data_IF_393417820411
#
_entry.id   IF_393417820411
#
_cell.length_a   1.000
_cell.length_b   1.000
_cell.length_c   1.000
_cell.angle_alpha   90.00
_cell.angle_beta   90.00
_cell.angle_gamma   90.00
#
_symmetry.space_group_name_H-M   'P 1'
#
loop_
_entity.id
_entity.type
_entity.pdbx_description
1 polymer ?
#
# COMPACT_ATOMS: atom_id res chain seq x y z
N UNK A 1 -15.17 30.04 8.90
CA UNK A 1 -14.55 28.99 10.08
C UNK A 1 -13.24 28.34 8.50
N UNK A 2 -12.41 28.03 9.55
CA UNK A 2 -11.58 27.21 8.30
C UNK A 2 -11.93 26.13 8.65
N UNK A 3 -11.91 25.38 6.96
CA UNK A 3 -12.70 23.82 6.50
C UNK A 3 -12.19 23.03 7.49
N UNK A 4 -12.09 22.06 8.13
CA UNK A 4 -11.52 20.83 8.42
C UNK A 4 -10.82 20.19 7.57
N UNK A 5 -9.24 19.91 8.10
CA UNK A 5 -8.36 18.66 6.91
C UNK A 5 -8.63 17.70 6.49
N UNK A 6 -9.00 17.35 5.85
CA UNK A 6 -9.28 16.19 5.09
C UNK A 6 -8.39 15.18 4.96
N UNK A 7 -8.49 13.94 5.16
CA UNK A 7 -7.32 12.82 5.71
C UNK A 7 -7.44 11.78 4.49
N UNK A 8 -7.04 11.35 3.84
CA UNK A 8 -7.00 10.12 2.89
C UNK A 8 -6.73 8.49 3.94
N UNK A 9 -7.62 8.00 3.80
CA UNK A 9 -7.38 6.79 4.24
C UNK A 9 -7.55 5.56 3.39
N UNK A 10 -6.01 5.37 3.16
CA UNK A 10 -5.94 4.00 2.21
C UNK A 10 -5.81 2.27 3.07
N UNK A 11 -6.59 1.33 2.26
CA UNK A 11 -6.67 0.38 3.40
C UNK A 11 -5.69 -0.88 2.22
N UNK A 12 -4.78 -1.11 2.60
CA UNK A 12 -3.90 -2.27 1.68
C UNK A 12 -4.55 -3.84 2.29
N UNK A 13 -5.49 -4.40 1.64
CA UNK A 13 -6.28 -5.50 1.85
C UNK A 13 -5.89 -6.71 2.16
N UNK A 14 -4.37 -7.28 1.23
CA UNK A 14 -4.09 -8.77 1.75
C UNK A 14 -2.69 -8.70 1.33
N UNK A 15 -1.95 -8.07 0.52
CA UNK A 15 -1.08 -7.74 0.16
C UNK A 15 0.10 -9.18 0.15
N UNK A 16 1.21 -8.92 -0.07
CA UNK A 16 2.00 -10.59 -0.29
C UNK A 16 3.19 -10.65 1.06
N UNK A 17 2.83 -10.33 1.91
CA UNK A 17 3.80 -10.34 3.50
C UNK A 17 3.48 -12.02 4.33
N UNK A 18 2.03 -11.47 4.61
CA UNK A 18 1.52 -12.54 5.42
C UNK A 18 0.84 -13.50 5.00
N UNK A 19 0.83 -14.59 5.43
CA UNK A 19 0.61 -16.04 5.07
C UNK A 19 -0.69 -16.36 5.30
N UNK A 20 -1.64 -17.24 4.65
CA UNK A 20 -2.72 -18.05 5.41
C UNK A 20 -2.57 -18.72 6.97
N UNK A 21 -1.31 -19.04 7.20
CA UNK A 21 -1.09 -20.06 8.14
C UNK A 21 -1.28 -18.70 9.72
N UNK A 22 -0.97 -17.40 9.35
CA UNK A 22 -0.56 -16.32 10.45
C UNK A 22 -1.74 -15.72 10.50
N UNK A 23 -3.42 -15.74 9.96
CA UNK A 23 -4.92 -15.72 10.13
C UNK A 23 -5.86 -16.22 9.30
N UNK A 24 -6.43 -16.67 9.97
CA UNK A 24 -7.85 -16.74 9.43
C UNK A 24 -9.02 -15.90 8.47
N UNK A 25 -8.57 -14.75 9.00
CA UNK A 25 -8.97 -13.75 8.12
C UNK A 25 -7.98 -12.89 7.25
N UNK A 26 -7.09 -13.66 6.86
CA UNK A 26 -6.49 -12.75 5.81
C UNK A 26 -7.26 -13.05 4.27
N UNK A 27 -7.37 -12.06 3.56
CA UNK A 27 -8.62 -12.43 2.31
C UNK A 27 -7.78 -13.24 1.15
N UNK A 28 -7.93 -13.93 0.80
CA UNK A 28 -7.19 -15.22 -0.35
C UNK A 28 -8.16 -14.82 -1.42
N UNK A 29 -9.35 -15.24 -1.59
CA UNK A 29 -10.03 -15.29 -2.88
C UNK A 29 -10.56 -14.30 -3.01
N UNK A 30 -10.49 -13.86 -4.95
CA UNK A 30 -11.25 -13.01 -5.67
C UNK A 30 -12.39 -12.32 -4.96
N UNK A 31 -13.21 -12.88 -4.37
CA UNK A 31 -14.21 -12.80 -3.37
C UNK A 31 -13.91 -12.40 -2.11
N UNK A 32 -13.12 -12.95 -1.42
CA UNK A 32 -12.87 -12.06 0.05
C UNK A 32 -12.11 -11.39 0.06
N UNK A 33 -11.10 -10.49 -1.03
CA UNK A 33 -10.46 -9.99 -1.30
C UNK A 33 -11.59 -8.63 -1.66
N UNK A 34 -12.49 -8.63 -2.54
CA UNK A 34 -13.44 -8.18 -3.06
C UNK A 34 -14.70 -7.90 -2.00
N UNK A 35 -14.68 -8.34 -1.32
CA UNK A 35 -15.58 -8.24 0.21
C UNK A 35 -15.33 -7.04 1.42
N UNK A 36 -13.46 -7.12 1.51
CA UNK A 36 -12.86 -6.70 2.31
C UNK A 36 -12.50 -5.72 1.88
N UNK A 37 -12.57 -5.21 0.15
CA UNK A 37 -12.43 -3.75 0.00
C UNK A 37 -13.43 -3.21 -0.28
N UNK A 38 -14.27 -3.66 -0.27
CA UNK A 38 -15.92 -3.00 0.19
C UNK A 38 -16.17 -2.44 1.44
N UNK A 39 -16.50 -3.83 2.40
CA UNK A 39 -16.53 -3.60 3.42
C UNK A 39 -15.13 -2.23 4.27
N UNK A 40 -13.90 -2.22 3.87
CA UNK A 40 -13.28 -1.25 4.44
C UNK A 40 -13.62 0.08 3.43
N UNK A 41 -13.95 0.17 2.38
CA UNK A 41 -14.34 1.67 1.82
C UNK A 41 -15.84 1.97 2.35
N UNK A 42 -16.73 1.18 2.83
CA UNK A 42 -17.93 1.28 3.73
C UNK A 42 -17.66 1.82 5.14
N UNK A 43 -16.60 1.70 5.81
CA UNK A 43 -16.02 2.13 6.90
C UNK A 43 -15.43 3.47 6.66
N UNK A 44 -15.05 3.91 5.35
CA UNK A 44 -14.41 5.10 5.29
C UNK A 44 -12.99 5.27 4.36
N UNK A 45 -12.49 4.28 4.14
CA UNK A 45 -11.34 4.39 3.46
C UNK A 45 -11.34 4.74 1.48
N UNK A 46 -10.49 6.04 1.58
CA UNK A 46 -10.75 6.53 0.00
C UNK A 46 -10.07 5.65 -1.21
N UNK A 47 -8.64 4.78 -0.66
CA UNK A 47 -7.81 4.84 -1.46
C UNK A 47 -8.05 2.91 -1.13
N UNK A 48 -8.11 2.06 -1.98
CA UNK A 48 -7.86 0.20 -1.77
C UNK A 48 -6.65 -0.02 -2.35
N UNK A 49 -5.64 -0.45 -1.78
CA UNK A 49 -4.18 -0.80 -2.20
C UNK A 49 -5.03 -2.48 -2.54
N UNK A 50 -4.51 -2.82 -3.60
CA UNK A 50 -4.66 -4.39 -3.71
C UNK A 50 -3.69 -5.36 -4.51
N UNK A 51 -3.57 -5.96 -4.13
CA UNK A 51 -2.66 -7.57 -4.56
C UNK A 51 -3.61 -8.35 -4.44
N UNK A 52 -3.28 -9.33 -5.67
CA UNK A 52 -3.58 -10.71 -6.04
C UNK A 52 -3.11 -12.04 -5.07
N UNK A 53 -3.68 -13.16 -5.06
CA UNK A 53 -3.41 -14.31 -4.28
C UNK A 53 -3.92 -15.34 -5.21
N UNK A 54 -3.28 -16.99 -5.45
CA UNK A 54 -3.63 -18.00 -6.22
C UNK A 54 -4.67 -18.23 -5.20
N UNK A 55 -6.51 -18.39 -5.79
CA UNK A 55 -7.17 -18.87 -5.08
C UNK A 55 -7.14 -20.41 -4.00
N UNK A 56 -6.78 -20.90 -4.90
CA UNK A 56 -6.08 -22.23 -4.04
C UNK A 56 -4.98 -22.34 -2.72
N UNK A 57 -4.48 -22.03 -2.98
CA UNK A 57 -3.61 -22.17 -1.73
C UNK A 57 -3.05 -20.47 -0.87
N UNK A 58 -3.30 -19.05 -1.25
CA UNK A 58 -3.41 -18.32 -0.81
C UNK A 58 -1.86 -17.45 -1.58
N UNK A 59 -0.92 -18.29 -2.13
CA UNK A 59 0.77 -17.49 -3.04
C UNK A 59 0.15 -16.15 -3.58
N UNK A 60 1.10 -15.69 -3.20
CA UNK A 60 0.68 -14.15 -4.41
C UNK A 60 0.98 -14.24 -5.56
N UNK A 61 0.12 -13.44 -6.41
CA UNK A 61 -0.06 -13.88 -8.09
C UNK A 61 0.18 -12.97 -8.92
N UNK A 62 0.79 -12.67 -9.81
CA UNK A 62 0.91 -11.51 -10.83
C UNK A 62 -0.26 -11.79 -11.82
N UNK A 63 -0.96 -12.55 -11.62
CA UNK A 63 -1.53 -13.34 -12.85
C UNK A 63 -2.65 -12.38 -13.13
N UNK A 64 -3.19 -11.60 -14.18
CA UNK A 64 -4.04 -10.53 -14.79
C UNK A 64 -5.45 -11.26 -14.52
N UNK A 65 -5.58 -12.40 -15.05
CA UNK A 65 -6.69 -13.00 -14.69
C UNK A 65 -7.54 -12.90 -13.67
N UNK A 66 -6.37 -13.03 -12.21
CA UNK A 66 -7.19 -12.76 -10.86
C UNK A 66 -7.32 -11.74 -10.19
N UNK A 67 -6.68 -10.65 -11.13
CA UNK A 67 -6.92 -9.42 -10.49
C UNK A 67 -8.16 -9.28 -10.86
N UNK A 68 -8.60 -9.30 -12.58
CA UNK A 68 -10.09 -9.39 -13.16
C UNK A 68 -11.13 -9.85 -12.53
N UNK A 69 -10.97 -10.72 -11.99
CA UNK A 69 -11.71 -11.50 -11.21
C UNK A 69 -12.61 -10.84 -9.85
N UNK A 70 -12.27 -9.69 -8.99
CA UNK A 70 -12.13 -9.08 -8.50
C UNK A 70 -12.31 -7.56 -8.69
N UNK A 71 -11.57 -6.97 -9.37
CA UNK A 71 -11.56 -5.46 -9.77
C UNK A 71 -13.13 -4.71 -10.33
N UNK A 72 -13.97 -5.35 -11.82
CA UNK A 72 -14.99 -4.95 -12.02
C UNK A 72 -15.86 -5.31 -10.54
N UNK A 73 -15.81 -5.77 -9.80
CA UNK A 73 -16.92 -6.17 -8.80
C UNK A 73 -16.67 -4.58 -7.54
N UNK A 74 -15.60 -4.73 -7.48
CA UNK A 74 -15.29 -3.38 -6.19
C UNK A 74 -15.60 -2.28 -7.38
N UNK A 75 -15.06 -1.84 -8.70
CA UNK A 75 -15.71 -0.63 -9.13
C UNK A 75 -17.56 -0.60 -9.10
N UNK A 76 -18.21 -1.50 -9.27
CA UNK A 76 -19.58 -1.64 -9.24
C UNK A 76 -19.57 -1.56 -7.75
N UNK A 77 -19.20 -1.67 -7.10
CA UNK A 77 -19.66 -1.77 -5.43
C UNK A 77 -19.56 -0.55 -4.67
N UNK A 78 -18.40 0.09 -5.23
CA UNK A 78 -17.80 1.68 -4.91
C UNK A 78 -17.08 2.62 -5.88
N UNK A 79 -17.05 3.60 -5.27
CA UNK A 79 -16.74 4.76 -5.65
C UNK A 79 -14.92 5.26 -5.22
N UNK A 80 -14.58 3.73 -4.62
CA UNK A 80 -13.24 3.89 -3.92
C UNK A 80 -12.20 4.14 -5.35
N UNK A 81 -11.10 4.47 -4.49
CA UNK A 81 -9.93 4.83 -5.61
C UNK A 81 -9.78 3.26 -5.31
N UNK A 82 -9.29 2.76 -6.71
CA UNK A 82 -8.04 1.61 -6.97
C UNK A 82 -6.50 1.87 -7.41
N UNK A 83 -6.10 1.36 -6.02
CA UNK A 83 -4.53 0.92 -6.43
C UNK A 83 -3.97 -0.19 -6.12
N UNK A 84 -3.49 -0.22 -7.68
CA UNK A 84 -2.94 -1.62 -7.86
C UNK A 84 -1.22 -1.83 -7.74
N UNK A 85 -0.84 -2.59 -6.74
CA UNK A 85 0.17 -3.21 -6.53
C UNK A 85 1.38 -2.73 -7.87
N UNK A 86 2.31 -2.36 -7.65
CA UNK A 86 4.18 -3.00 -8.64
C UNK A 86 4.60 -3.67 -8.03
N UNK A 87 4.80 -3.88 -6.91
CA UNK A 87 5.36 -4.66 -5.73
C UNK A 87 5.43 -5.94 -5.85
N UNK A 88 4.24 -6.37 -6.37
CA UNK A 88 4.12 -7.46 -6.60
C UNK A 88 4.27 -8.74 -5.09
N UNK A 89 4.75 -10.20 -5.53
CA UNK A 89 5.33 -11.23 -4.47
C UNK A 89 6.96 -11.05 -4.47
N UNK A 90 7.38 -11.43 -4.19
CA UNK A 90 8.96 -11.96 -3.75
C UNK A 90 9.34 -12.96 -4.90
N UNK A 91 10.39 -12.77 -5.58
CA UNK A 91 10.54 -13.59 -6.97
C UNK A 91 10.13 -13.16 -7.96
N UNK A 92 9.21 -12.24 -7.98
CA UNK A 92 8.62 -11.69 -9.28
C UNK A 92 9.43 -10.70 -10.18
N UNK A 93 9.59 -11.11 -11.53
CA UNK A 93 9.98 -10.39 -12.17
C UNK A 93 9.55 -8.70 -12.50
N UNK A 94 10.36 -7.88 -13.06
CA UNK A 94 9.13 -6.43 -13.19
C UNK A 94 7.89 -6.46 -14.20
N UNK A 95 8.18 -7.58 -15.16
CA UNK A 95 7.46 -7.48 -15.99
C UNK A 95 6.08 -8.51 -15.70
N UNK A 96 6.20 -9.39 -15.13
CA UNK A 96 5.46 -10.30 -13.82
C UNK A 96 4.59 -8.97 -13.18
N UNK A 97 5.28 -8.34 -12.17
CA UNK A 97 4.74 -7.63 -11.26
C UNK A 97 3.93 -6.40 -12.04
N UNK A 98 3.89 -5.97 -13.50
CA UNK A 98 3.44 -4.94 -14.16
C UNK A 98 2.20 -5.42 -15.01
N UNK A 99 2.08 -7.27 -14.98
CA UNK A 99 1.11 -7.45 -15.73
C UNK A 99 -0.63 -6.81 -15.74
N UNK A 100 -0.38 -7.26 -14.10
CA UNK A 100 -1.94 -6.91 -14.02
C UNK A 100 -1.99 -5.58 -13.64
N UNK A 101 -1.35 -4.58 -13.56
CA UNK A 101 -1.55 -3.29 -13.77
C UNK A 101 -1.50 -2.47 -15.37
N UNK A 102 -1.21 -3.14 -16.40
CA UNK A 102 -0.90 -2.67 -17.38
C UNK A 102 -2.38 -3.28 -18.34
N UNK A 103 -2.60 -4.56 -18.34
CA UNK A 103 -4.05 -4.76 -18.30
C UNK A 103 -5.26 -3.67 -18.03
N UNK A 104 -5.30 -3.35 -16.06
CA UNK A 104 -5.92 -2.87 -15.89
C UNK A 104 -6.12 -1.38 -15.90
N UNK A 105 -5.16 -0.51 -16.04
CA UNK A 105 -4.60 0.72 -16.51
C UNK A 105 -5.52 1.73 -14.95
N UNK A 106 -5.26 1.29 -14.09
CA UNK A 106 -5.64 1.64 -12.63
C UNK A 106 -5.86 3.54 -12.82
N UNK A 107 -6.67 3.93 -11.84
CA UNK A 107 -6.29 5.23 -11.56
C UNK A 107 -4.68 6.03 -10.90
N UNK A 108 -4.50 4.92 -10.06
CA UNK A 108 -3.01 4.93 -9.48
C UNK A 108 -2.36 3.30 -9.02
N UNK A 109 -1.24 3.34 -8.94
CA UNK A 109 -0.18 2.21 -8.61
C UNK A 109 0.57 2.20 -7.32
N UNK A 110 1.24 1.36 -6.53
CA UNK A 110 2.32 1.51 -6.11
C UNK A 110 3.32 1.67 -6.58
N UNK A 111 4.45 2.21 -6.52
CA UNK A 111 5.56 2.73 -7.10
C UNK A 111 7.09 2.10 -5.55
N UNK A 112 7.78 1.08 -5.74
CA UNK A 112 8.63 1.03 -4.89
C UNK A 112 9.86 1.98 -4.76
N UNK A 113 9.94 2.76 -4.22
CA UNK A 113 11.27 3.68 -4.83
C UNK A 113 12.81 3.27 -4.81
N UNK A 114 12.93 1.90 -4.25
CA UNK A 114 14.23 1.90 -4.13
C UNK A 114 14.56 0.27 -3.96
N UNK A 115 15.71 -0.26 -4.39
CA UNK A 115 16.02 -1.77 -3.98
C UNK A 115 16.94 -1.69 -2.45
N UNK A 116 16.34 -2.76 -2.04
CA UNK A 116 16.35 -3.03 -0.80
C UNK A 116 16.61 -4.65 -0.02
N UNK A 117 16.87 -5.14 1.22
CA UNK A 117 16.27 -6.28 1.69
C UNK A 117 14.89 -6.56 2.16
N UNK A 118 14.52 -7.16 1.94
CA UNK A 118 13.33 -7.48 2.64
C UNK A 118 12.75 -8.50 3.59
N UNK A 119 12.98 -8.84 4.77
CA UNK A 119 13.67 -9.81 5.27
C UNK A 119 12.32 -10.01 6.38
N UNK A 120 11.51 -11.14 5.85
CA UNK A 120 10.47 -11.74 6.48
C UNK A 120 10.82 -13.22 6.93
N UNK A 121 12.22 -13.76 6.85
CA UNK A 121 12.05 -15.25 7.32
C UNK A 121 12.33 -15.06 9.15
N UNK A 122 12.29 -14.16 10.20
CA UNK A 122 12.43 -14.30 11.52
C UNK A 122 10.84 -14.70 11.81
N UNK A 123 9.95 -14.52 10.70
CA UNK A 123 8.32 -14.82 10.84
C UNK A 123 8.45 -16.33 10.80
N UNK A 124 8.98 -17.13 11.07
CA UNK A 124 9.88 -18.71 10.83
C UNK A 124 9.56 -19.22 11.99
N UNK A 125 10.33 -18.23 12.72
CA UNK A 125 10.15 -18.90 14.68
C UNK A 125 8.70 -18.09 14.95
N UNK A 126 8.29 -17.91 14.52
CA UNK A 126 6.82 -17.56 15.46
C UNK A 126 5.78 -18.56 15.04
N UNK A 127 5.69 -19.29 14.29
CA UNK A 127 4.67 -20.33 13.79
C UNK A 127 5.10 -21.91 13.35
N UNK A 128 5.18 -22.67 14.52
CA UNK A 128 5.76 -24.19 14.55
C UNK A 128 5.15 -25.03 13.94
N UNK A 129 4.62 -24.54 12.40
CA UNK A 129 3.71 -25.20 11.65
C UNK A 129 2.97 -24.78 10.53
N UNK A 130 2.97 -24.62 9.28
CA UNK A 130 2.19 -23.93 8.33
C UNK A 130 1.14 -24.63 7.60
N UNK A 131 0.23 -23.98 7.13
CA UNK A 131 -0.86 -24.81 6.14
C UNK A 131 -0.62 -25.06 4.80
N UNK A 132 0.40 -24.32 3.75
CA UNK A 132 1.28 -24.51 2.98
C UNK A 132 2.76 -24.38 2.94
N UNK A 133 3.09 -25.76 2.39
CA UNK A 133 4.85 -25.89 2.31
C UNK A 133 5.53 -24.22 1.53
N UNK A 134 4.67 -23.47 0.41
CA UNK A 134 4.91 -22.30 -0.08
C UNK A 134 5.15 -21.05 0.79
N UNK A 135 4.17 -21.81 2.29
CA UNK A 135 4.41 -20.23 3.28
C UNK A 135 5.68 -20.04 3.23
N UNK A 136 6.42 -21.35 4.16
CA UNK A 136 7.74 -22.00 4.84
C UNK A 136 8.85 -21.39 4.09
N UNK A 137 8.44 -21.73 2.62
CA UNK A 137 9.70 -21.63 1.71
C UNK A 137 9.49 -20.20 1.25
N UNK A 138 8.70 -19.37 1.09
CA UNK A 138 8.32 -18.55 0.94
C UNK A 138 8.86 -16.99 1.77
N UNK A 139 8.96 -17.21 2.94
CA UNK A 139 9.65 -16.74 4.17
C UNK A 139 11.02 -16.92 4.26
N UNK A 140 11.62 -17.78 4.07
CA UNK A 140 12.75 -18.32 4.13
C UNK A 140 13.50 -17.94 3.07
N UNK A 141 13.03 -17.91 1.99
CA UNK A 141 13.36 -17.10 0.74
C UNK A 141 13.71 -15.62 0.34
N UNK A 142 13.13 -15.12 1.51
CA UNK A 142 13.55 -13.73 1.82
C UNK A 142 14.94 -13.29 2.42
N UNK A 143 15.79 -14.36 2.72
CA UNK A 143 16.62 -14.09 3.84
C UNK A 143 17.97 -13.99 3.08
N UNK A 144 17.92 -14.03 1.51
CA UNK A 144 18.72 -14.35 0.52
C UNK A 144 17.67 -13.24 -0.85
N UNK A 145 16.55 -12.53 -0.62
CA UNK A 145 16.14 -12.24 -1.60
C UNK A 145 16.59 -10.48 -1.84
N UNK A 146 16.94 -9.51 -2.77
CA UNK A 146 16.77 -8.49 -2.86
C UNK A 146 14.98 -7.75 -3.81
N UNK A 147 14.48 -7.38 -3.23
CA UNK A 147 13.50 -6.30 -3.23
C UNK A 147 13.89 -5.53 -4.41
N UNK A 148 14.07 -5.64 -5.74
CA UNK A 148 14.78 -4.85 -6.71
C UNK A 148 13.43 -4.10 -6.95
N UNK A 149 14.62 -2.33 -7.04
CA UNK A 149 13.98 -1.60 -7.74
C UNK A 149 14.88 -0.48 -8.12
N UNK A 150 15.50 -1.08 -9.50
CA UNK A 150 16.39 -0.13 -9.48
C UNK A 150 15.94 0.98 -10.46
N UNK A 151 16.77 1.74 -10.76
CA UNK A 151 16.20 3.23 -11.57
C UNK A 151 15.44 2.82 -12.89
N UNK A 152 16.23 2.11 -13.69
CA UNK A 152 16.01 1.53 -14.77
C UNK A 152 14.24 0.84 -14.68
N UNK A 153 14.61 0.11 -13.44
CA UNK A 153 12.97 -0.56 -13.63
C UNK A 153 12.03 0.43 -12.92
N UNK A 154 12.26 1.27 -12.28
CA UNK A 154 11.68 3.03 -12.04
C UNK A 154 11.29 3.70 -13.29
N UNK A 155 12.07 4.15 -14.30
CA UNK A 155 12.13 4.36 -15.34
C UNK A 155 10.74 3.68 -16.46
N UNK A 156 10.86 2.69 -16.32
CA UNK A 156 10.32 1.50 -17.05
C UNK A 156 9.01 1.75 -16.82
N UNK A 157 8.63 1.66 -15.15
CA UNK A 157 7.56 1.72 -14.57
C UNK A 157 6.57 3.34 -15.00
N UNK A 158 7.32 4.05 -14.80
CA UNK A 158 7.15 5.51 -14.92
C UNK A 158 6.73 5.91 -16.52
N UNK A 159 7.30 5.26 -17.84
CA UNK A 159 6.88 5.27 -18.79
C UNK A 159 5.74 4.41 -19.03
N UNK A 160 5.88 3.04 -18.81
CA UNK A 160 4.63 2.28 -19.15
C UNK A 160 3.06 2.50 -18.75
N UNK A 161 3.41 2.66 -17.11
CA UNK A 161 2.13 2.50 -16.58
C UNK A 161 1.48 4.70 -16.39
N UNK A 162 2.89 5.47 -15.81
CA UNK A 162 2.24 6.66 -15.57
C UNK A 162 2.35 7.33 -17.22
N UNK A 163 3.02 7.47 -18.28
CA UNK A 163 2.83 8.06 -19.52
C UNK A 163 1.64 7.32 -20.04
N UNK A 164 2.05 6.01 -20.25
CA UNK A 164 1.43 4.66 -21.48
C UNK A 164 -0.17 4.61 -20.60
N UNK A 165 -0.12 5.01 -19.49
CA UNK A 165 -1.79 4.64 -18.75
C UNK A 165 -2.17 5.71 -18.22
N UNK A 166 -1.72 6.92 -18.06
CA UNK A 166 -2.27 7.73 -16.93
C UNK A 166 -2.21 7.70 -16.08
N UNK A 167 -1.76 6.49 -14.87
CA UNK A 167 -1.23 5.94 -13.84
C UNK A 167 -0.40 6.80 -13.50
N UNK A 168 -1.21 7.65 -11.99
CA UNK A 168 -0.31 8.06 -10.73
C UNK A 168 0.11 6.97 -9.56
N UNK A 169 1.12 7.27 -8.85
CA UNK A 169 1.59 6.53 -7.80
C UNK A 169 1.60 7.42 -6.86
N UNK A 170 1.37 6.11 -6.04
CA UNK A 170 1.66 5.82 -4.46
C UNK A 170 3.23 5.74 -4.44
N UNK A 171 3.76 5.97 -4.11
CA UNK A 171 5.64 6.25 -4.20
C UNK A 171 5.79 5.79 -2.67
N UNK A 172 6.48 4.28 -2.16
CA UNK A 172 6.62 3.48 -1.24
C UNK A 172 8.47 3.95 -1.30
N UNK A 173 8.46 4.26 -0.07
CA UNK A 173 9.43 4.92 0.56
C UNK A 173 10.30 4.62 2.04
N UNK A 174 11.01 2.99 1.91
CA UNK A 174 11.27 2.42 3.09
C UNK A 174 12.17 2.84 4.08
N UNK A 175 12.99 4.01 3.54
CA UNK A 175 13.92 4.41 3.97
C UNK A 175 14.52 5.93 2.89
N UNK A 176 15.02 6.87 4.06
CA UNK A 176 15.60 7.88 3.51
C UNK A 176 16.15 8.25 1.93
N UNK A 177 17.21 7.14 1.59
CA UNK A 177 17.34 7.01 0.24
C UNK A 177 16.03 6.83 -0.89
N UNK A 178 15.30 6.47 -0.47
CA UNK A 178 14.25 6.14 -1.31
C UNK A 178 13.81 7.42 -1.48
N UNK A 179 13.56 8.47 -0.60
CA UNK A 179 12.91 9.73 -1.00
C UNK A 179 13.78 10.74 -1.67
N UNK A 180 15.51 9.99 -1.79
CA UNK A 180 16.55 11.55 -2.65
C UNK A 180 16.05 10.41 -3.97
N UNK A 181 15.75 9.40 -4.05
CA UNK A 181 15.73 8.16 -5.81
C UNK A 181 14.25 8.98 -6.30
N UNK A 182 13.15 9.28 -5.58
CA UNK A 182 12.34 10.11 -5.96
C UNK A 182 12.58 11.78 -6.25
N UNK A 183 13.29 12.67 -5.83
CA UNK A 183 13.48 13.99 -6.02
C UNK A 183 14.57 13.21 -7.71
N UNK A 184 15.17 12.63 -7.50
CA UNK A 184 16.21 12.65 -8.66
C UNK A 184 15.17 12.21 -9.80
N UNK A 185 14.01 11.64 -9.94
CA UNK A 185 13.06 11.27 -10.96
C UNK A 185 12.05 12.64 -11.11
N UNK A 186 11.73 13.67 -10.18
CA UNK A 186 11.43 15.02 -10.04
C UNK A 186 12.00 15.83 -11.03
N UNK A 187 13.47 15.78 -10.55
CA UNK A 187 14.61 17.14 -11.14
C UNK A 187 14.28 16.33 -12.54
N UNK A 188 14.15 14.90 -13.08
CA UNK A 188 14.43 14.84 -14.30
C UNK A 188 12.70 14.95 -15.26
N UNK A 189 11.75 15.79 -14.47
CA UNK A 189 10.32 16.04 -15.12
C UNK A 189 9.85 14.52 -15.45
N UNK A 190 10.00 13.36 -14.82
CA UNK A 190 9.45 11.92 -15.18
C UNK A 190 8.59 11.87 -14.66
N UNK A 191 7.82 12.61 -13.41
CA UNK A 191 7.01 12.71 -12.31
C UNK A 191 6.81 13.81 -11.85
N UNK A 192 4.83 14.74 -12.17
CA UNK A 192 4.71 15.28 -11.81
C UNK A 192 4.23 15.63 -10.86
N UNK A 193 3.83 16.56 -10.14
CA UNK A 193 3.06 16.73 -8.78
C UNK A 193 1.76 16.79 -9.14
N UNK A 194 0.67 16.57 -7.90
CA UNK A 194 0.87 16.32 -6.66
C UNK A 194 1.73 14.79 -6.66
N UNK A 195 2.62 14.46 -5.62
CA UNK A 195 3.41 13.43 -4.99
C UNK A 195 3.10 12.79 -3.97
N UNK A 196 2.18 11.32 -4.13
CA UNK A 196 1.50 10.91 -3.21
C UNK A 196 3.11 9.88 -2.50
N UNK A 197 3.34 10.40 -1.41
CA UNK A 197 4.75 10.12 -1.29
C UNK A 197 4.01 8.78 0.45
N UNK A 198 4.44 7.30 0.06
CA UNK A 198 3.96 6.70 1.44
C UNK A 198 5.36 6.15 2.40
N UNK A 199 5.30 6.96 3.12
CA UNK A 199 6.58 6.08 4.11
C UNK A 199 6.38 5.31 4.91
N UNK A 200 6.74 4.23 4.75
CA UNK A 200 6.63 2.52 5.52
C UNK A 200 8.00 2.48 6.67
N UNK A 201 7.33 2.06 7.65
CA UNK A 201 8.04 1.66 8.26
C UNK A 201 7.87 0.41 9.43
N UNK A 202 9.20 -0.50 9.56
CA UNK A 202 9.76 -1.52 10.72
C UNK A 202 9.40 -2.57 9.58
N UNK A 203 9.23 -2.51 8.43
CA UNK A 203 10.15 -3.72 7.52
C UNK A 203 11.76 -3.96 7.82
N UNK A 204 11.89 -5.50 7.94
CA UNK A 204 13.74 -5.76 8.13
C UNK A 204 14.11 -5.29 6.83
N UNK A 205 15.36 -4.64 7.01
CA UNK A 205 15.79 -4.05 5.63
C UNK A 205 15.74 -2.91 5.20
N UNK A 206 14.22 -2.08 5.66
CA UNK A 206 13.99 -0.32 5.83
C UNK A 206 14.56 0.31 6.96
N UNK A 207 13.91 1.67 7.26
CA UNK A 207 13.72 1.93 8.24
C UNK A 207 13.17 1.66 9.60
N UNK A 208 13.53 1.63 10.88
CA UNK A 208 12.67 1.74 12.16
C UNK A 208 11.81 2.15 12.18
N UNK A 209 10.92 1.01 12.99
CA UNK A 209 9.51 2.05 13.04
C UNK A 209 9.19 2.73 14.48
N UNK A 210 10.33 3.59 14.46
CA UNK A 210 10.34 4.65 15.89
C UNK A 210 9.96 6.11 15.41
N UNK A 211 8.85 6.66 16.64
CA UNK A 211 8.76 8.15 16.21
C UNK A 211 9.53 9.26 15.59
N UNK A 212 11.01 9.08 15.93
CA UNK A 212 12.49 9.59 15.43
C UNK A 212 12.50 9.39 13.67
N UNK A 213 12.35 8.06 13.37
CA UNK A 213 12.66 8.04 11.79
C UNK A 213 11.07 8.57 11.31
N UNK A 214 10.40 8.84 11.42
CA UNK A 214 8.82 8.92 10.98
C UNK A 214 8.97 10.30 10.83
N UNK A 215 9.93 11.51 11.96
CA UNK A 215 9.83 13.20 11.60
C UNK A 215 10.77 13.31 10.80
N UNK A 216 11.87 12.13 10.61
CA UNK A 216 13.25 12.84 9.77
C UNK A 216 12.55 12.55 8.46
N UNK A 217 11.93 11.48 8.30
CA UNK A 217 11.48 11.00 6.55
C UNK A 217 10.78 12.39 6.39
N UNK A 218 9.46 12.68 6.81
CA UNK A 218 8.54 14.28 7.01
C UNK A 218 9.71 15.27 6.94
N UNK A 219 10.44 15.74 7.89
CA UNK A 219 11.65 16.69 7.20
C UNK A 219 12.50 16.52 5.99
N UNK A 220 12.90 15.52 5.62
CA UNK A 220 13.33 15.13 4.50
C UNK A 220 12.38 15.38 3.27
N UNK A 221 11.26 14.61 3.15
CA UNK A 221 10.49 15.01 1.95
C UNK A 221 9.94 16.15 2.13
N UNK A 222 9.88 17.29 3.26
CA UNK A 222 9.52 18.89 3.29
C UNK A 222 10.68 18.87 2.53
N UNK A 223 11.85 18.90 2.91
CA UNK A 223 13.35 19.79 2.55
C UNK A 223 12.92 19.64 0.76
N UNK A 224 12.80 18.29 0.23
CA UNK A 224 12.82 17.97 -0.82
C UNK A 224 11.84 18.35 -1.84
N UNK A 225 10.64 18.36 -1.47
CA UNK A 225 9.30 18.61 -2.08
C UNK A 225 8.54 19.05 -2.00
N UNK A 226 8.76 20.50 -0.99
CA UNK A 226 8.02 21.34 -0.29
C UNK A 226 6.59 21.24 -0.09
N UNK A 227 5.55 21.79 -1.22
CA UNK A 227 4.05 21.41 -0.93
C UNK A 227 3.91 21.25 -2.01
N UNK A 228 4.39 20.23 -2.67
CA UNK A 228 4.08 19.61 -3.92
C UNK A 228 3.74 18.07 -3.98
N UNK A 229 3.96 18.04 -2.34
CA UNK A 229 3.55 16.18 -1.91
C UNK A 229 2.51 16.20 -0.75
N UNK A 230 1.54 15.07 -1.30
CA UNK A 230 0.50 14.24 -0.36
C UNK A 230 1.09 13.53 0.25
N UNK A 231 1.37 13.37 1.81
CA UNK A 231 2.38 12.42 2.42
C UNK A 231 1.29 11.45 3.52
N UNK A 232 1.84 10.10 3.16
CA UNK A 232 0.98 8.96 4.24
C UNK A 232 1.71 8.22 4.69
N UNK A 233 1.33 7.54 5.84
CA UNK A 233 1.78 7.19 6.82
C UNK A 233 1.68 5.25 6.28
N UNK A 234 2.70 4.36 6.35
CA UNK A 234 1.92 3.08 6.97
C UNK A 234 3.61 2.48 7.89
N UNK A 235 2.63 1.85 8.80
CA UNK A 235 3.95 1.42 9.99
C UNK A 235 3.37 -0.60 10.31
N UNK A 236 4.11 -1.44 10.12
CA UNK A 236 4.21 -2.80 10.25
C UNK A 236 3.82 -3.49 11.84
N UNK A 237 2.69 -4.14 11.62
CA UNK A 237 2.35 -4.42 12.66
C UNK A 237 1.64 -3.93 13.55
N UNK A 238 2.15 -4.44 14.81
CA UNK A 238 1.66 -3.48 16.48
C UNK A 238 1.93 -1.62 16.18
N UNK A 239 2.55 -1.34 15.02
CA UNK A 239 3.24 -0.06 14.76
C UNK A 239 2.04 0.75 14.02
N UNK A 240 1.23 -0.08 13.55
CA UNK A 240 -0.04 0.99 12.28
C UNK A 240 -0.58 1.59 13.23
N UNK A 241 -1.53 1.61 14.16
CA UNK A 241 -2.39 2.54 15.09
C UNK A 241 -0.76 3.90 15.68
N UNK A 242 -0.12 3.81 16.13
CA UNK A 242 0.36 4.90 16.37
C UNK A 242 1.46 5.56 15.58
N UNK A 243 1.77 4.67 15.05
CA UNK A 243 2.68 5.87 13.65
C UNK A 243 1.74 6.66 12.92
N UNK A 244 0.11 5.92 12.55
CA UNK A 244 -0.68 6.59 11.64
C UNK A 244 -1.16 7.95 12.67
N UNK A 245 -1.74 7.56 13.09
CA UNK A 245 -1.79 8.86 14.56
C UNK A 245 -1.66 10.21 14.57
N UNK A 246 0.48 9.56 14.68
CA UNK A 246 1.18 10.52 14.98
C UNK A 246 1.89 11.10 14.02
N UNK A 247 1.55 10.31 12.24
CA UNK A 247 1.20 11.22 11.39
C UNK A 247 0.69 12.00 11.22
N UNK A 248 -0.90 11.72 11.24
CA UNK A 248 -2.33 12.65 10.87
C UNK A 248 -2.13 13.60 11.76
N UNK A 249 -1.62 13.73 13.03
CA UNK A 249 -1.58 14.91 13.71
C UNK A 249 -0.27 15.97 13.29
N UNK A 250 0.86 15.25 12.26
CA UNK A 250 1.54 15.91 11.49
C UNK A 250 1.12 16.57 10.28
N UNK A 251 -0.44 16.50 9.83
CA UNK A 251 -0.39 16.64 8.81
C UNK A 251 -0.15 15.33 7.59
N UNK A 252 -0.23 13.98 8.00
CA UNK A 252 -0.42 13.40 6.75
C UNK A 252 -1.17 12.46 6.83
N UNK A 253 -1.45 11.50 5.95
CA UNK A 253 -2.91 10.59 5.69
C UNK A 253 -2.08 9.18 5.63
N UNK A 254 -3.17 8.02 5.87
CA UNK A 254 -3.19 7.38 6.54
C UNK A 254 -3.01 5.75 5.70
N UNK A 255 -2.28 4.83 6.10
CA UNK A 255 -2.94 3.67 5.46
C UNK A 255 -2.83 2.49 6.85
N UNK A 256 -3.65 1.48 7.00
CA UNK A 256 -4.66 0.78 7.22
C UNK A 256 -4.52 -0.70 6.66
N UNK A 257 -4.93 -1.99 7.05
CA UNK A 257 -5.08 -2.97 6.27
C UNK A 257 -4.25 -4.19 7.02
N UNK A 258 -5.03 -5.42 6.65
CA UNK A 258 -4.46 -6.88 7.07
C UNK A 258 -3.20 -7.12 6.10
N UNK A 259 -2.71 -6.30 4.89
CA UNK A 259 -1.76 -6.34 4.71
C UNK A 259 -0.32 -5.76 5.46
N UNK A 260 -0.88 -5.14 6.28
CA UNK A 260 0.38 -3.99 7.04
C UNK A 260 0.49 -4.79 7.97
N UNK A 261 -1.07 -4.97 8.52
CA UNK A 261 -1.22 -5.83 10.22
C UNK A 261 -2.37 -6.31 10.27
N UNK A 262 -1.80 -8.21 10.79
CA UNK A 262 -3.36 -8.77 11.36
C UNK A 262 -3.86 -8.28 12.44
N UNK A 263 -3.56 -7.30 13.05
CA UNK A 263 -3.43 -7.15 14.08
C UNK A 263 -4.98 -6.09 14.60
N UNK A 264 -6.26 -6.19 14.84
CA UNK A 264 -6.75 -5.00 15.74
C UNK A 264 -6.43 -4.38 16.76
N UNK A 265 -5.70 -4.89 17.55
CA UNK A 265 -5.34 -4.93 19.02
C UNK A 265 -3.96 -5.57 19.31
N UNK A 266 -3.36 -5.33 20.90
CA UNK A 266 -2.39 -5.80 21.13
C UNK A 266 -3.10 -7.78 21.55
N UNK A 267 -2.43 -8.30 21.05
CA UNK A 267 -2.90 -9.96 20.71
C UNK A 267 -4.57 -10.29 20.22
N UNK A 268 -4.90 -9.55 19.87
CA UNK A 268 -6.53 -9.80 18.84
C UNK A 268 -6.35 -9.30 17.62
N UNK A 269 -6.65 -10.86 16.59
CA UNK A 269 -6.33 -10.63 15.64
C UNK A 269 -7.76 -9.74 14.76
N UNK A 270 -7.06 -8.81 13.76
CA UNK A 270 -8.78 -8.13 13.23
C UNK A 270 -9.25 -9.37 12.60
N UNK A 271 -10.33 -9.23 12.43
CA UNK A 271 -11.43 -10.32 11.63
C UNK A 271 -11.65 -9.68 10.08
N UNK A 272 -11.46 -8.64 9.85
CA UNK A 272 -11.59 -8.20 8.59
C UNK A 272 -10.71 -6.44 8.34
N UNK A 273 -10.76 -6.38 7.43
CA UNK A 273 -10.05 -4.97 6.79
C UNK A 273 -11.13 -3.36 7.70
N UNK A 274 -11.87 -4.04 7.00
CA UNK A 274 -12.92 -2.70 7.99
C UNK A 274 -13.17 -2.38 9.38
N UNK A 275 -12.74 -3.15 10.19
CA UNK A 275 -12.19 -3.28 11.75
C UNK A 275 -11.40 -2.23 11.90
N UNK A 276 -10.11 -2.20 11.09
CA UNK A 276 -8.66 -1.50 11.06
C UNK A 276 -9.37 -0.12 10.40
N UNK A 277 -9.83 0.05 9.73
CA UNK A 277 -10.08 1.65 8.90
C UNK A 277 -11.30 2.12 10.07
N UNK A 278 -12.25 1.11 10.45
CA UNK A 278 -13.33 1.80 11.32
C UNK A 278 -12.01 2.70 12.90
N UNK A 279 -11.56 2.18 13.06
CA UNK A 279 -10.49 2.14 14.17
C UNK A 279 -9.85 3.37 13.74
N UNK A 280 -8.99 3.60 12.68
CA UNK A 280 -8.24 4.78 12.35
C UNK A 280 -9.54 5.86 12.14
N UNK A 281 -10.01 5.99 11.72
CA UNK A 281 -11.06 6.92 11.59
C UNK A 281 -12.14 7.19 12.92
N UNK A 282 -11.95 6.74 13.76
CA UNK A 282 -12.34 6.67 14.70
C UNK A 282 -11.54 7.50 15.49
N UNK A 283 -9.98 7.83 15.70
CA UNK A 283 -9.12 8.07 16.11
C UNK A 283 -8.89 9.27 15.33
N UNK A 284 -8.81 9.70 13.94
CA UNK A 284 -9.06 10.91 13.22
C UNK A 284 -10.19 11.91 13.79
N UNK A 285 -11.60 11.41 13.87
CA UNK A 285 -12.93 11.98 14.21
C UNK A 285 -12.33 12.65 15.52
N UNK A 286 -12.05 11.76 16.76
CA UNK A 286 -11.58 12.29 17.83
C UNK A 286 -10.64 13.51 18.07
N UNK A 287 -10.01 13.55 16.88
CA UNK A 287 -8.76 14.40 16.35
C UNK A 287 -9.18 15.74 15.88
N UNK A 288 -10.43 15.56 15.58
CA UNK A 288 -11.46 17.00 15.09
C UNK A 288 -11.13 16.73 13.51
N UNK A 289 -10.53 16.02 13.06
CA UNK A 289 -10.36 15.97 11.61
C UNK A 289 -11.53 14.90 10.55
N UNK A 290 -11.37 15.52 9.03
CA UNK A 290 -12.62 14.53 7.85
C UNK A 290 -12.10 13.33 7.82
N UNK A 291 -12.12 12.95 7.23
CA UNK A 291 -12.07 11.70 6.48
C UNK A 291 -12.21 12.10 4.62
N UNK A 292 -11.13 12.10 3.94
CA UNK A 292 -11.62 12.74 2.54
C UNK A 292 -12.31 11.03 1.84
N UNK A 293 -13.85 11.85 1.46
CA UNK A 293 -14.35 10.68 0.55
C UNK A 293 -13.23 10.62 -1.09
N UNK A 294 -13.80 9.23 -2.16
CA UNK A 294 -12.85 9.51 -2.93
C UNK A 294 -12.53 10.21 -4.07
N UNK A 295 -13.92 10.98 -4.11
CA UNK A 295 -13.87 11.68 -4.88
C UNK A 295 -12.75 13.34 -4.25
N UNK A 296 -12.69 13.58 -3.21
CA UNK A 296 -11.78 14.17 -2.63
C UNK A 296 -10.17 13.78 -2.94
N UNK A 297 -10.31 12.20 -2.48
CA UNK A 297 -8.96 11.84 -2.49
C UNK A 297 -8.37 11.91 -4.00
N UNK A 298 -9.53 11.62 -5.22
CA UNK A 298 -8.63 12.06 -6.65
C UNK A 298 -8.66 12.94 -6.47
N UNK A 299 -8.96 14.21 -6.79
CA UNK A 299 -8.65 15.95 -6.35
C UNK A 299 -7.54 16.17 -5.39
N UNK A 300 -7.17 15.99 -4.39
CA UNK A 300 -5.96 15.94 -4.27
C UNK A 300 -5.28 15.22 -4.45
N UNK A 301 -5.15 14.15 -5.55
CA UNK A 301 -4.24 13.05 -5.88
C UNK A 301 -3.56 13.53 -7.55
N UNK A 302 -5.46 14.19 -8.22
CA UNK A 302 -5.06 14.59 -9.35
C UNK A 302 -4.73 13.60 -10.39
N UNK A 303 -6.03 12.15 -9.78
CA UNK A 303 -6.00 10.99 -10.28
C UNK A 303 -7.35 11.33 -11.61
N UNK A 304 -7.09 10.18 -12.99
CA UNK A 304 -7.84 10.22 -14.06
C UNK A 304 -9.47 10.11 -13.81
N UNK A 305 -9.63 9.51 -12.69
CA UNK A 305 -11.58 9.12 -12.69
C UNK A 305 -11.44 7.71 -13.16
N UNK A 306 -12.28 7.04 -12.14
CA UNK A 306 -12.53 5.48 -11.77
C UNK A 306 -13.28 5.10 -13.82
N UNK A 307 -13.52 6.17 -14.24
CA UNK A 307 -14.00 5.79 -15.44
C UNK A 307 -13.27 5.70 -16.78
N UNK A 308 -12.01 6.25 -16.32
CA UNK A 308 -10.76 6.17 -17.26
C UNK A 308 -9.89 4.79 -17.31
N UNK A 309 -10.78 3.94 -16.57
CA UNK A 309 -9.61 2.23 -15.57
C UNK A 309 -10.47 1.63 -17.04
N UNK A 310 -9.26 0.26 -16.89
CA UNK A 310 -10.01 -0.54 -17.93
C UNK A 310 -10.77 -2.02 -17.38
N UNK A 311 -11.17 -1.88 -16.33
CA UNK A 311 -12.31 -3.01 -15.77
C UNK A 311 -13.49 -2.41 -14.89
#
# INVERSE_FOLDING_TARGET
MANARKVIITCAVTGSIHTPTMTPHLPITPDEIAENAIGAWEAGASILHLHARDPKDGRPTPDPKVFMEFLPRIKQSTDAVVNITTGGGQGMSVQDRLAGPLQAKPEMCSLNMGSMNFGLFPMLDRYPSFKHQWEADHLEASRDAIFRNTFKDIEFILKELGEGCGTRFEFECYDVGHLYNLAHFVDRGLVKPPFFVQTIFGILGGIGADHKNLMHMREIADKLFGDSYQWSILAAGRHQMSLCTMGAIMGGNVRVGLEDSIYAGKGKLAENNAEQVAKIRRILEDLSLEIATPAEARQMLDLKGGDQVNF
#
